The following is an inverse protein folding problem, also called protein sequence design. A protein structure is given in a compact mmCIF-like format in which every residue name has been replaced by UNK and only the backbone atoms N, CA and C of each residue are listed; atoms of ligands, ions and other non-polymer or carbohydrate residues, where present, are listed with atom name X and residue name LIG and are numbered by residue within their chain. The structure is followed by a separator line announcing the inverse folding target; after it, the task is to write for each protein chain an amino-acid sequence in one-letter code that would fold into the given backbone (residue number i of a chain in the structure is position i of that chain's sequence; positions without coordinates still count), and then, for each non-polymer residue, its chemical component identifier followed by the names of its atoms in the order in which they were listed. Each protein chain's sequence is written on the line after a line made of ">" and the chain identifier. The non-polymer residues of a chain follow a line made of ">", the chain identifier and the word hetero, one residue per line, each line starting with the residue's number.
data_IF_371119299394
#
_entry.id   IF_371119299394
#
_cell.length_a   1.000
_cell.length_b   1.000
_cell.length_c   1.000
_cell.angle_alpha   90.00
_cell.angle_beta   90.00
_cell.angle_gamma   90.00
#
_symmetry.space_group_name_H-M   'P 1'
#
loop_
_entity.id
_entity.type
_entity.pdbx_description
1 polymer ?
#
# COMPACT_ATOMS: atom_id res chain seq x y z
N UNK A 1 -1.36 7.42 -3.19
CA UNK A 1 0.00 5.74 -3.45
C UNK A 1 0.90 6.73 -4.05
N UNK A 2 2.11 6.26 -3.03
CA UNK A 2 3.40 6.94 -3.72
C UNK A 2 4.11 5.72 -4.88
N UNK A 3 4.92 6.70 -5.82
CA UNK A 3 5.66 6.25 -6.89
C UNK A 3 5.97 4.57 -6.83
N UNK A 4 6.64 4.46 -5.52
CA UNK A 4 7.54 3.30 -5.29
C UNK A 4 6.21 2.27 -4.69
N UNK A 5 5.30 2.51 -4.15
CA UNK A 5 4.17 1.80 -4.33
C UNK A 5 3.62 1.09 -5.28
N UNK A 6 3.27 2.12 -5.85
CA UNK A 6 2.51 2.15 -7.39
C UNK A 6 3.29 0.60 -8.06
N UNK A 7 4.71 1.55 -8.10
CA UNK A 7 5.75 0.28 -8.98
C UNK A 7 5.20 -1.38 -8.92
N UNK A 8 5.76 -1.30 -7.40
CA UNK A 8 5.46 -2.80 -6.40
C UNK A 8 3.92 -2.95 -6.85
N UNK A 9 2.88 -2.59 -6.27
CA UNK A 9 1.36 -3.05 -6.60
C UNK A 9 1.21 -3.57 -7.78
N UNK A 10 1.86 -2.34 -9.04
CA UNK A 10 1.79 -2.56 -10.35
C UNK A 10 2.07 -4.13 -10.63
N UNK A 11 3.21 -4.54 -10.22
CA UNK A 11 3.85 -5.52 -11.08
C UNK A 11 3.62 -6.97 -10.13
N UNK A 12 3.48 -6.31 -9.13
CA UNK A 12 2.67 -8.17 -8.22
C UNK A 12 0.95 -8.01 -8.67
N UNK A 13 0.29 -7.42 -8.92
CA UNK A 13 -0.43 -7.68 -9.71
C UNK A 13 -1.37 -7.88 -11.21
N UNK A 14 -0.60 -7.32 -12.01
CA UNK A 14 -0.55 -7.58 -12.97
C UNK A 14 0.43 -9.02 -13.33
N UNK A 15 1.20 -9.55 -12.85
CA UNK A 15 1.90 -10.48 -12.97
C UNK A 15 1.04 -11.68 -12.60
N UNK A 16 0.14 -11.70 -11.52
CA UNK A 16 -0.94 -12.00 -10.78
C UNK A 16 -1.89 -12.38 -11.68
N UNK A 17 -2.92 -11.36 -12.43
CA UNK A 17 -3.84 -11.47 -13.48
C UNK A 17 -3.40 -12.28 -14.52
N UNK A 18 -2.23 -11.73 -15.50
CA UNK A 18 -1.82 -12.50 -16.43
C UNK A 18 -1.72 -13.96 -16.28
N UNK A 19 -1.40 -14.52 -15.45
CA UNK A 19 -0.65 -15.56 -15.08
C UNK A 19 -2.20 -16.41 -14.52
N UNK A 20 -3.21 -15.67 -14.19
CA UNK A 20 -4.67 -16.54 -13.56
C UNK A 20 -5.32 -16.45 -15.04
N UNK A 21 -5.05 -15.69 -15.96
CA UNK A 21 -6.22 -15.43 -17.26
C UNK A 21 -5.62 -15.32 -18.11
N UNK A 22 -4.41 -15.73 -18.70
CA UNK A 22 -3.56 -15.41 -20.04
C UNK A 22 -2.63 -16.16 -20.24
N UNK A 23 -1.57 -16.60 -19.46
CA UNK A 23 0.05 -17.32 -19.67
C UNK A 23 0.36 -17.49 -17.96
N UNK A 24 -0.19 -18.76 -17.32
CA UNK A 24 0.29 -19.44 -16.46
C UNK A 24 1.69 -19.24 -15.76
N UNK A 25 2.77 -19.46 -16.79
CA UNK A 25 4.09 -19.27 -16.82
C UNK A 25 4.71 -17.91 -16.99
N UNK A 26 4.00 -16.85 -17.01
CA UNK A 26 4.39 -15.32 -16.96
C UNK A 26 5.29 -14.85 -15.90
N UNK A 27 6.44 -14.67 -16.21
CA UNK A 27 7.01 -13.63 -15.26
C UNK A 27 7.11 -12.49 -15.60
N UNK A 28 6.94 -11.31 -14.98
CA UNK A 28 7.20 -9.93 -14.77
C UNK A 28 8.83 -9.94 -15.15
N UNK A 29 9.22 -8.94 -16.39
CA UNK A 29 10.55 -8.67 -16.92
C UNK A 29 10.92 -7.71 -15.69
N UNK A 30 12.52 -8.04 -15.08
CA UNK A 30 12.21 -7.54 -13.73
C UNK A 30 14.03 -6.46 -14.10
N UNK A 31 14.58 -5.70 -13.65
CA UNK A 31 15.45 -4.57 -13.86
C UNK A 31 14.73 -2.98 -14.48
N UNK A 32 16.19 -2.12 -14.04
CA UNK A 32 16.09 -0.87 -14.40
C UNK A 32 15.35 -0.32 -15.56
N UNK A 33 15.29 -0.82 -16.88
CA UNK A 33 14.35 -0.76 -18.16
C UNK A 33 12.75 -0.45 -17.55
N UNK A 34 12.42 -1.68 -17.08
CA UNK A 34 11.15 -2.37 -16.38
C UNK A 34 10.27 -1.24 -15.74
N UNK A 35 11.35 -0.68 -14.81
CA UNK A 35 11.20 0.25 -13.61
C UNK A 35 10.94 1.44 -14.31
N UNK A 36 11.74 1.79 -14.97
CA UNK A 36 11.70 3.11 -15.65
C UNK A 36 10.29 2.96 -16.60
N UNK A 37 10.33 2.21 -16.97
CA UNK A 37 8.72 1.99 -17.86
C UNK A 37 7.26 2.21 -16.92
N UNK A 38 7.25 1.61 -16.00
CA UNK A 38 6.49 1.62 -14.88
C UNK A 38 6.33 3.01 -14.27
N UNK A 39 7.36 3.91 -13.85
CA UNK A 39 7.61 5.03 -13.35
C UNK A 39 7.15 5.98 -14.35
N UNK A 40 7.08 5.78 -16.15
CA UNK A 40 6.70 6.97 -16.65
C UNK A 40 5.09 6.72 -16.76
N UNK A 41 5.04 5.24 -16.67
CA UNK A 41 3.50 4.89 -16.58
C UNK A 41 2.74 6.24 -15.54
N UNK A 42 3.35 5.50 -14.39
CA UNK A 42 2.33 6.44 -12.98
C UNK A 42 2.75 7.93 -13.51
N UNK A 43 3.80 8.56 -13.55
CA UNK A 43 3.72 10.00 -13.95
C UNK A 43 2.65 10.38 -14.85
N UNK A 44 2.75 9.75 -16.00
CA UNK A 44 1.54 9.92 -17.41
C UNK A 44 0.10 9.66 -16.59
N UNK A 45 0.05 8.73 -15.79
CA UNK A 45 -1.67 8.15 -15.04
C UNK A 45 -1.76 9.97 -14.23
N UNK A 46 -0.63 10.29 -13.28
CA UNK A 46 -0.88 11.32 -12.44
C UNK A 46 -1.35 12.59 -12.64
N UNK A 47 -0.49 12.86 -14.50
CA UNK A 47 -1.46 13.95 -15.08
C UNK A 47 -2.34 14.17 -15.57
N UNK A 48 -3.14 13.27 -16.17
CA UNK A 48 -4.57 12.85 -16.62
C UNK A 48 -5.50 12.61 -15.03
N UNK A 49 -5.21 12.14 -13.73
CA UNK A 49 -5.86 11.58 -12.72
C UNK A 49 -5.50 12.57 -11.35
N UNK A 50 -6.37 13.22 -10.56
CA UNK A 50 -6.05 13.97 -9.75
C UNK A 50 -5.09 12.48 -8.71
N UNK A 51 -5.29 11.57 -8.45
CA UNK A 51 -4.57 10.87 -7.49
C UNK A 51 -4.51 9.51 -8.29
N UNK A 52 -3.42 8.39 -8.04
CA UNK A 52 -3.60 6.89 -8.16
C UNK A 52 -4.01 6.32 -7.14
N UNK A 53 -4.90 5.91 -6.69
CA UNK A 53 -5.50 4.67 -6.04
C UNK A 53 -4.99 3.43 -6.09
N UNK A 54 -5.30 2.45 -5.22
CA UNK A 54 -5.13 1.00 -5.02
C UNK A 54 -6.22 0.62 -6.13
N UNK A 55 -7.71 1.07 -6.10
CA UNK A 55 -8.44 1.07 -7.30
C UNK A 55 -7.92 1.37 -8.49
N UNK A 56 -7.58 2.69 -8.95
CA UNK A 56 -7.25 2.81 -10.08
C UNK A 56 -5.85 1.82 -10.37
N UNK A 57 -5.43 1.46 -9.79
CA UNK A 57 -4.28 0.79 -9.93
C UNK A 57 -4.68 -0.72 -10.60
N UNK A 58 -5.47 -0.83 -9.49
CA UNK A 58 -6.28 -2.54 -9.99
C UNK A 58 -7.41 -2.30 -11.16
N UNK A 59 -7.99 -1.06 -11.53
CA UNK A 59 -8.49 -1.21 -12.62
C UNK A 59 -7.62 -0.87 -14.18
N UNK A 60 -6.74 -0.37 -13.76
CA UNK A 60 -5.33 -0.37 -14.82
C UNK A 60 -5.25 -1.33 -15.22
N UNK A 61 -4.42 -2.16 -14.23
CA UNK A 61 -4.13 -3.21 -14.45
C UNK A 61 -5.11 -4.23 -15.29
N UNK A 62 -6.74 -4.27 -14.53
CA UNK A 62 -7.49 -5.34 -15.10
C UNK A 62 -7.62 -4.81 -17.09
N UNK A 63 -7.41 -3.47 -16.79
CA UNK A 63 -8.22 -2.95 -18.02
C UNK A 63 -6.51 -3.41 -19.46
N UNK A 64 -5.57 -3.44 -18.92
CA UNK A 64 -4.43 -3.99 -19.93
C UNK A 64 -4.39 -5.31 -19.96
N UNK A 65 -4.77 -6.31 -18.97
CA UNK A 65 -4.88 -7.87 -18.89
C UNK A 65 -6.11 -8.30 -19.78
N UNK A 66 -7.16 -7.28 -19.81
CA UNK A 66 -8.38 -7.86 -20.54
C UNK A 66 -8.12 -7.07 -21.87
N UNK A 67 -6.90 -6.42 -21.95
CA UNK A 67 -6.90 -6.15 -23.27
C UNK A 67 -6.04 -7.38 -23.94
N UNK A 68 -4.50 -7.62 -23.49
CA UNK A 68 -3.85 -8.75 -23.90
C UNK A 68 -4.50 -9.99 -23.75
N UNK A 69 -5.69 -10.40 -23.30
CA UNK A 69 -6.28 -11.28 -23.36
C UNK A 69 -7.48 -11.99 -24.90
N UNK A 70 -7.35 -10.58 -25.34
CA UNK A 70 -8.13 -10.79 -26.95
C UNK A 70 -7.55 -10.96 -27.88
N UNK A 71 -6.16 -11.35 -27.47
CA UNK A 71 -4.99 -11.37 -28.37
C UNK A 71 -4.58 -12.84 -28.48
N UNK A 72 -3.87 -13.59 -29.66
CA UNK A 72 -3.76 -14.84 -30.18
C UNK A 72 -2.83 -14.90 -29.61
N UNK A 73 -2.08 -16.07 -28.72
CA UNK A 73 -1.26 -17.38 -28.52
C UNK A 73 0.42 -16.70 -29.13
N UNK A 74 0.54 -16.54 -30.19
CA UNK A 74 2.01 -15.87 -30.76
C UNK A 74 1.97 -14.27 -30.40
N UNK A 75 0.93 -13.73 -30.17
CA UNK A 75 1.32 -12.72 -29.50
C UNK A 75 2.27 -12.53 -28.31
N UNK A 76 2.61 -13.53 -26.81
CA UNK A 76 3.42 -13.34 -26.39
C UNK A 76 4.77 -13.37 -26.31
N UNK A 77 5.06 -13.42 -27.88
CA UNK A 77 6.41 -13.56 -28.14
C UNK A 77 6.88 -12.15 -28.37
N UNK A 78 6.25 -11.04 -28.51
CA UNK A 78 5.94 -9.81 -29.05
C UNK A 78 5.91 -8.64 -28.06
N UNK A 79 5.02 -9.47 -26.91
CA UNK A 79 5.00 -8.55 -25.90
C UNK A 79 6.03 -7.94 -24.95
N UNK A 80 5.70 -6.55 -24.44
CA UNK A 80 6.81 -5.95 -24.22
C UNK A 80 6.22 -4.74 -23.15
N UNK A 81 6.86 -4.48 -21.94
CA UNK A 81 6.12 -3.75 -20.75
C UNK A 81 5.44 -2.50 -21.54
N UNK A 82 6.30 -1.80 -22.66
CA UNK A 82 5.31 -0.80 -22.81
C UNK A 82 4.41 -0.90 -23.56
N UNK A 83 3.74 -2.23 -23.88
CA UNK A 83 2.72 -2.13 -24.66
C UNK A 83 1.67 -2.01 -23.81
N UNK A 84 1.77 -2.36 -22.35
CA UNK A 84 0.97 -2.52 -21.68
C UNK A 84 0.72 -0.84 -19.88
N UNK A 85 2.03 -0.47 -20.26
CA UNK A 85 2.48 0.46 -19.99
C UNK A 85 3.14 1.64 -20.23
N UNK A 86 2.80 1.97 -21.61
CA UNK A 86 3.26 2.47 -22.29
C UNK A 86 1.57 3.86 -22.58
N UNK A 87 2.38 5.44 -23.61
CA UNK A 87 0.99 6.08 -23.46
C UNK A 87 0.11 5.21 -24.20
N UNK A 88 -0.24 4.42 -25.03
CA UNK A 88 -1.16 3.67 -25.86
C UNK A 88 -2.10 3.05 -24.64
N UNK A 89 -1.50 2.31 -23.47
CA UNK A 89 -2.39 1.90 -22.54
C UNK A 89 -2.45 3.03 -21.44
N UNK A 90 -2.17 3.70 -21.54
CA UNK A 90 -2.95 5.20 -20.63
C UNK A 90 -4.10 5.51 -21.43
N UNK A 91 -3.83 6.16 -22.64
CA UNK A 91 -5.06 6.23 -23.46
C UNK A 91 -6.33 5.47 -23.67
N UNK A 92 -5.96 4.22 -23.46
CA UNK A 92 -6.31 2.95 -23.33
C UNK A 92 -7.88 2.91 -22.45
N UNK A 93 -7.05 2.99 -20.85
CA UNK A 93 -7.71 2.86 -19.50
C UNK A 93 -8.38 4.06 -19.70
N UNK A 94 -8.07 5.59 -20.32
CA UNK A 94 -8.81 6.76 -19.85
C UNK A 94 -9.97 6.68 -20.81
N UNK A 95 -10.12 6.31 -21.67
CA UNK A 95 -11.49 5.89 -22.94
C UNK A 95 -11.88 4.48 -22.36
N UNK A 96 -11.75 3.60 -21.26
CA UNK A 96 -12.42 3.15 -20.38
C UNK A 96 -13.49 3.29 -19.96
N UNK A 97 -15.00 2.98 -20.82
CA UNK A 97 -16.55 3.30 -20.60
C UNK A 97 -17.19 2.42 -19.63
N UNK A 98 -18.24 2.33 -19.26
CA UNK A 98 -18.99 1.44 -18.53
C UNK A 98 -19.03 0.46 -19.20
N UNK A 99 -19.27 0.30 -20.45
CA UNK A 99 -19.71 -0.94 -21.26
C UNK A 99 -18.26 -2.36 -20.94
N UNK A 100 -17.27 -1.55 -21.35
CA UNK A 100 -15.86 -2.02 -21.03
C UNK A 100 -15.52 -2.92 -19.75
N UNK A 101 -16.18 -1.82 -18.95
CA UNK A 101 -15.83 -2.16 -17.59
C UNK A 101 -16.58 -3.69 -17.23
N UNK A 102 -17.81 -3.22 -17.55
CA UNK A 102 -18.54 -4.45 -17.37
C UNK A 102 -18.55 -5.87 -18.17
N UNK A 103 -18.06 -5.60 -19.21
CA UNK A 103 -17.22 -7.33 -19.58
C UNK A 103 -15.89 -6.79 -19.51
N UNK A 104 -14.88 -6.39 -18.55
CA UNK A 104 -13.90 -6.76 -17.41
C UNK A 104 -14.24 -7.47 -16.63
N UNK A 105 -15.08 -6.92 -15.85
CA UNK A 105 -16.19 -7.85 -14.92
C UNK A 105 -16.74 -9.27 -15.04
N UNK A 106 -17.35 -9.19 -16.14
CA UNK A 106 -17.84 -10.75 -16.54
C UNK A 106 -16.69 -12.04 -16.88
N UNK A 107 -15.74 -11.27 -17.71
CA UNK A 107 -14.45 -11.67 -17.27
C UNK A 107 -13.80 -12.15 -16.45
N UNK A 108 -13.84 -11.62 -15.75
CA UNK A 108 -12.75 -11.74 -14.21
C UNK A 108 -13.63 -12.94 -13.62
N UNK A 109 -14.78 -12.49 -13.38
CA UNK A 109 -15.86 -14.00 -13.02
C UNK A 109 -15.42 -15.14 -13.24
N UNK A 110 -15.19 -15.01 -14.59
CA UNK A 110 -14.68 -16.73 -15.38
C UNK A 110 -13.68 -16.96 -14.56
N UNK A 111 -12.90 -16.44 -14.13
CA UNK A 111 -11.74 -16.76 -13.56
C UNK A 111 -11.60 -16.41 -12.17
N UNK A 112 -12.95 -16.59 -11.31
CA UNK A 112 -12.94 -16.42 -9.63
C UNK A 112 -12.32 -15.24 -9.62
N UNK A 113 -12.49 -14.32 -9.80
CA UNK A 113 -11.80 -12.93 -9.52
C UNK A 113 -12.53 -11.95 -9.44
N UNK A 114 -12.92 -10.68 -8.45
CA UNK A 114 -13.20 -9.85 -8.27
C UNK A 114 -12.53 -8.39 -8.41
N UNK A 115 -13.27 -7.49 -9.23
CA UNK A 115 -12.11 -6.14 -8.98
C UNK A 115 -12.34 -5.59 -7.69
N UNK A 116 -13.36 -5.88 -6.42
CA UNK A 116 -12.81 -5.62 -5.35
C UNK A 116 -11.95 -6.40 -5.04
N UNK A 117 -11.75 -7.43 -5.05
CA UNK A 117 -10.70 -8.50 -4.38
C UNK A 117 -9.48 -8.02 -4.50
N UNK A 118 -9.24 -7.35 -5.83
CA UNK A 118 -8.02 -6.71 -6.53
C UNK A 118 -7.34 -5.65 -6.37
N UNK A 119 -8.42 -4.70 -6.01
CA UNK A 119 -8.34 -3.63 -5.14
C UNK A 119 -7.36 -3.65 -3.86
N UNK A 120 -8.48 -4.26 -3.18
CA UNK A 120 -7.81 -4.71 -1.63
C UNK A 120 -6.64 -5.59 -2.04
N UNK A 121 -6.04 -6.26 -2.83
CA UNK A 121 -5.30 -7.18 -2.46
C UNK A 121 -3.89 -6.06 -3.07
N UNK A 122 -4.05 -4.86 -3.49
CA UNK A 122 -3.20 -4.02 -3.87
C UNK A 122 -3.03 -3.03 -2.74
N UNK A 123 -4.17 -2.60 -1.86
CA UNK A 123 -4.02 -1.61 -0.74
C UNK A 123 -2.68 -2.23 0.22
N UNK A 124 -2.12 -1.51 0.58
CA UNK A 124 -1.13 -1.98 1.20
C UNK A 124 -1.68 -2.81 2.68
N UNK A 125 -1.29 -3.91 2.35
CA UNK A 125 -1.68 -4.58 4.21
C UNK A 125 -0.39 -4.58 4.83
N UNK A 126 0.63 -4.01 4.79
CA UNK A 126 1.66 -3.30 5.85
C UNK A 126 1.71 -2.20 6.37
N UNK A 127 0.54 -1.37 5.65
CA UNK A 127 -0.08 0.24 6.79
C UNK A 127 -1.07 -0.61 7.45
N UNK A 128 -0.65 -0.88 9.07
CA UNK A 128 -1.49 -1.73 9.77
C UNK A 128 -2.62 -0.25 10.24
N UNK A 129 -3.84 -0.29 9.81
CA UNK A 129 -4.91 1.03 10.64
C UNK A 129 -4.13 2.21 11.45
N UNK A 130 -3.55 0.95 12.25
CA UNK A 130 -2.51 2.09 13.94
C UNK A 130 -1.21 2.62 13.46
N UNK A 131 -0.99 2.29 12.16
CA UNK A 131 0.51 2.73 11.88
C UNK A 131 0.45 3.96 12.18
N UNK A 132 -0.34 4.53 11.37
CA UNK A 132 -0.33 6.11 12.14
C UNK A 132 0.07 6.43 13.47
N UNK A 133 -0.33 5.90 14.29
CA UNK A 133 -0.42 6.30 15.36
C UNK A 133 1.44 5.20 16.39
N UNK A 134 1.85 5.01 15.26
CA UNK A 134 3.04 4.09 16.26
C UNK A 134 4.04 5.36 16.70
N UNK A 135 3.76 6.71 16.37
CA UNK A 135 4.69 7.81 16.96
C UNK A 135 3.38 9.30 16.28
N UNK A 136 2.84 9.39 17.40
CA UNK A 136 1.93 10.69 17.25
C UNK A 136 2.52 12.07 17.73
N UNK A 137 3.35 12.18 17.19
CA UNK A 137 4.28 13.50 17.46
C UNK A 137 3.69 14.74 18.18
N UNK A 138 2.17 15.23 17.53
CA UNK A 138 1.71 15.97 18.24
C UNK A 138 1.37 15.62 19.55
N UNK A 139 1.44 14.42 20.17
CA UNK A 139 1.23 14.20 21.76
C UNK A 139 2.48 14.80 22.68
N UNK A 140 3.70 14.92 22.00
CA UNK A 140 4.51 15.12 22.85
C UNK A 140 4.65 16.62 23.62
N UNK A 141 3.71 17.73 23.09
CA UNK A 141 3.80 18.33 23.78
C UNK A 141 3.01 17.96 25.20
N UNK A 142 1.77 17.51 25.15
CA UNK A 142 1.37 17.25 26.47
C UNK A 142 2.15 16.08 27.25
N UNK A 143 2.92 15.40 26.66
CA UNK A 143 3.98 14.06 27.28
C UNK A 143 5.17 14.88 28.32
N UNK A 144 5.37 15.73 27.37
CA UNK A 144 6.28 16.64 28.06
C UNK A 144 5.93 17.32 29.31
N UNK A 145 4.68 17.96 29.38
CA UNK A 145 3.89 18.40 30.59
C UNK A 145 4.04 18.05 31.50
N UNK A 146 4.00 17.90 32.69
CA UNK A 146 4.38 17.65 34.42
C UNK A 146 5.18 16.38 34.45
N UNK A 147 6.18 16.32 33.09
CA UNK A 147 6.79 14.94 33.37
C UNK A 147 7.78 14.08 34.93
N UNK A 148 7.08 13.12 34.53
CA UNK A 148 7.55 12.27 35.48
C UNK A 148 6.77 12.22 37.17
N UNK A 149 5.82 13.26 37.01
CA UNK A 149 4.78 13.53 38.26
C UNK A 149 3.63 12.58 38.20
N UNK A 150 2.91 12.45 39.10
CA UNK A 150 1.74 11.54 39.20
C UNK A 150 0.30 12.16 38.38
N UNK A 151 0.26 13.54 38.53
CA UNK A 151 -0.59 14.42 37.90
C UNK A 151 -0.12 14.16 36.34
N UNK A 152 0.77 14.32 35.61
CA UNK A 152 1.80 13.95 34.49
C UNK A 152 1.02 12.70 33.85
N UNK A 153 1.12 11.16 34.76
CA UNK A 153 0.94 10.47 34.40
C UNK A 153 -0.57 10.03 33.98
N UNK A 154 -1.41 10.76 34.69
CA UNK A 154 -2.86 10.71 34.67
C UNK A 154 -3.48 11.62 33.75
N UNK A 155 -2.82 12.66 33.43
CA UNK A 155 -3.19 13.51 32.07
C UNK A 155 -3.02 12.98 31.04
N UNK A 156 -1.45 12.42 30.77
CA UNK A 156 -1.45 11.56 30.02
C UNK A 156 -2.14 10.31 29.32
N UNK A 157 -2.02 9.53 30.25
CA UNK A 157 -3.24 8.21 30.10
C UNK A 157 -4.96 8.87 29.81
N UNK A 158 -5.07 9.88 29.96
CA UNK A 158 -6.73 10.17 29.53
C UNK A 158 -6.42 11.11 28.26
N UNK A 159 -5.33 11.75 28.22
CA UNK A 159 -5.36 12.80 26.47
C UNK A 159 -4.57 12.31 25.24
N UNK A 160 -3.75 10.93 25.57
CA UNK A 160 -2.85 10.69 24.36
C UNK A 160 -3.05 8.87 24.48
N UNK A 161 -2.45 8.37 23.32
CA UNK A 161 -2.40 6.73 23.24
C UNK A 161 -1.41 6.50 23.92
N UNK A 162 -0.66 7.12 24.86
CA UNK A 162 -0.16 6.44 25.86
C UNK A 162 1.03 6.15 25.64
N UNK A 163 1.96 5.32 26.04
CA UNK A 163 3.73 4.97 25.54
C UNK A 163 3.53 4.63 24.85
N UNK A 164 4.62 5.02 23.99
CA UNK A 164 5.63 5.00 22.67
C UNK A 164 7.33 4.80 22.67
N UNK A 165 7.54 3.95 22.48
CA UNK A 165 9.17 3.68 22.26
C UNK A 165 9.91 5.04 21.52
N UNK A 166 9.29 5.48 20.67
CA UNK A 166 9.73 6.36 20.02
C UNK A 166 9.52 7.98 20.42
N UNK A 167 8.87 8.32 21.84
CA UNK A 167 8.51 9.47 22.28
C UNK A 167 9.92 10.00 23.22
N UNK A 168 10.67 11.33 22.90
CA UNK A 168 11.80 11.68 23.75
C UNK A 168 11.73 11.67 25.51
N UNK A 169 10.17 11.69 25.41
CA UNK A 169 9.45 12.08 27.00
C UNK A 169 9.33 11.01 27.44
N UNK A 170 8.42 9.66 26.64
CA UNK A 170 8.57 8.45 27.23
C UNK A 170 9.71 7.74 27.45
N UNK A 171 10.96 8.01 27.37
CA UNK A 171 12.11 7.39 26.97
C UNK A 171 13.03 8.13 28.39
N UNK A 172 12.12 9.05 28.78
CA UNK A 172 12.74 9.73 30.38
C UNK A 172 11.84 10.17 31.18
N UNK A 173 10.79 9.19 31.37
CA UNK A 173 9.69 9.59 32.18
C UNK A 173 9.77 8.30 33.29
N UNK A 174 9.70 8.55 34.60
CA UNK A 174 10.23 8.02 35.81
C UNK A 174 8.73 7.08 35.50
N UNK A 175 7.90 7.24 35.43
CA UNK A 175 6.58 6.57 34.84
C UNK A 175 6.77 5.51 33.99
N UNK A 176 7.54 5.43 32.95
CA UNK A 176 7.37 4.78 31.78
C UNK A 176 6.95 3.68 31.83
N UNK A 177 7.41 2.90 32.41
CA UNK A 177 6.90 1.58 32.86
C UNK A 177 5.36 0.70 33.50
N UNK A 178 5.14 2.10 34.21
CA UNK A 178 3.72 1.75 34.55
C UNK A 178 3.38 2.33 33.49
N UNK A 179 3.28 3.23 32.58
CA UNK A 179 2.54 3.58 31.61
C UNK A 179 2.51 2.92 30.24
N UNK A 180 3.85 1.77 30.33
CA UNK A 180 3.85 0.72 28.79
C UNK A 180 3.11 -0.06 29.17
N UNK A 181 3.26 -1.00 30.05
CA UNK A 181 1.91 -1.70 30.88
C UNK A 181 0.41 -1.50 30.97
N UNK A 182 -0.41 -0.13 31.24
CA UNK A 182 -0.86 0.22 31.01
C UNK A 182 -1.31 0.19 29.19
N UNK A 183 -0.69 0.50 28.65
CA UNK A 183 -0.75 0.51 27.71
C UNK A 183 -0.76 -0.85 26.37
N UNK A 184 -0.10 -1.53 26.99
CA UNK A 184 -0.12 -2.99 26.76
C UNK A 184 -1.86 -3.54 27.16
N UNK A 185 -2.29 -3.23 27.73
CA UNK A 185 -3.71 -3.30 28.49
C UNK A 185 -4.99 -3.25 27.87
N UNK A 186 -4.63 -1.60 27.11
CA UNK A 186 -5.77 -0.64 26.85
C UNK A 186 -6.13 -1.20 25.27
N UNK A 187 -4.86 -0.84 24.55
CA UNK A 187 -4.27 -1.01 23.20
C UNK A 187 -3.46 -1.75 23.08
N UNK A 188 -3.30 -3.42 23.08
CA UNK A 188 -2.80 -4.22 22.93
C UNK A 188 -2.34 -4.43 20.98
N UNK A 189 -2.55 -4.53 20.39
CA UNK A 189 -2.56 -4.00 19.31
C UNK A 189 -1.11 -2.96 18.88
N UNK A 190 -2.24 -1.76 19.35
CA UNK A 190 -1.00 -1.01 19.18
C UNK A 190 0.19 -0.81 20.12
N UNK A 191 0.63 -1.55 20.91
CA UNK A 191 1.97 -1.84 21.95
C UNK A 191 2.59 -2.85 21.21
N UNK A 192 1.80 -3.71 20.64
CA UNK A 192 2.26 -4.54 19.65
C UNK A 192 3.05 -4.00 18.32
N UNK A 193 2.56 -3.19 17.62
CA UNK A 193 3.06 -2.82 16.33
C UNK A 193 4.10 -1.93 16.31
N UNK A 194 4.27 -0.69 17.76
CA UNK A 194 4.98 -0.05 18.37
C UNK A 194 6.37 -0.67 18.56
N UNK A 195 5.91 -1.74 19.42
CA UNK A 195 7.37 -2.57 19.80
C UNK A 195 7.70 -3.36 18.72
N UNK A 196 7.34 -3.58 17.79
CA UNK A 196 7.77 -4.47 16.22
C UNK A 196 8.57 -3.41 15.40
N UNK A 197 7.91 -2.58 15.39
CA UNK A 197 8.67 -1.10 14.75
C UNK A 197 9.75 -0.58 15.68
N UNK A 198 9.92 -0.75 16.28
CA UNK A 198 11.00 -0.34 17.57
C UNK A 198 12.16 -1.17 16.90
N UNK A 199 11.80 -2.50 17.58
CA UNK A 199 12.85 -3.65 16.96
C UNK A 199 13.60 -3.40 15.57
N UNK A 200 12.91 -2.91 14.78
CA UNK A 200 13.25 -3.02 13.30
C UNK A 200 14.21 -1.55 13.01
N UNK A 201 13.92 -0.57 13.60
CA UNK A 201 14.79 0.50 13.88
C UNK A 201 16.18 0.51 14.80
N UNK A 202 15.83 -0.63 15.60
CA UNK A 202 17.69 -0.74 16.61
C UNK A 202 18.13 -1.86 15.12
N UNK A 203 17.33 -2.48 15.21
CA UNK A 203 18.18 -3.63 13.84
C UNK A 203 18.98 -2.74 12.97
N UNK A 204 18.06 -2.02 12.57
CA UNK A 204 18.92 -1.23 10.95
C UNK A 204 20.49 -0.72 11.83
N UNK A 205 21.91 -0.95 11.38
CA UNK A 205 22.74 -0.67 11.38
C UNK A 205 23.08 1.03 11.06
#
# INVERSE_FOLDING_TARGET
>A
MERKEWIDGCRRLFTRLVRTTVWADFVFPTGGKSDRQLGMCFDGLCREVVSVSAERLSDFCICQTYAISGYDTAYRRKWNVSHSFGKKAIGRYLRSGKERRYREDRWLKSFGLSRHDLARAVEDRRSHPFGRFIYPEYEETTKRRLLSTEAGYLVCALSTLMWTPFSPSCSKCAKAEPCRRRTQARYPELYRIRCEAWRKKEAKP
#
